data_IF_564874522706
#
_entry.id   IF_564874522706
#
_cell.length_a   1.000
_cell.length_b   1.000
_cell.length_c   1.000
_cell.angle_alpha   90.00
_cell.angle_beta   90.00
_cell.angle_gamma   90.00
#
_symmetry.space_group_name_H-M   'P 1'
#
loop_
_entity.id
_entity.type
_entity.pdbx_description
1 polymer ?
#
# COMPACT_ATOMS: atom_id res chain seq x y z
N UNK A 1 5.05 -12.21 15.39
CA UNK A 1 4.17 -10.84 15.70
C UNK A 1 3.70 -10.08 15.31
N UNK A 2 2.83 -9.77 14.91
CA UNK A 2 2.39 -8.30 14.13
C UNK A 2 3.72 -7.11 15.07
N UNK A 3 3.94 -6.84 16.71
CA UNK A 3 4.74 -6.18 16.69
C UNK A 3 6.10 -6.64 16.52
N UNK A 4 6.81 -7.96 16.33
CA UNK A 4 8.18 -7.74 16.04
C UNK A 4 8.21 -7.30 14.80
N UNK A 5 7.42 -6.93 13.98
CA UNK A 5 8.28 -6.20 12.43
C UNK A 5 8.70 -4.69 12.85
N UNK A 6 8.19 -3.98 14.05
CA UNK A 6 8.59 -2.73 14.40
C UNK A 6 9.80 -2.81 15.21
N UNK A 7 9.34 -3.71 15.57
CA UNK A 7 11.07 -3.93 16.75
C UNK A 7 12.21 -5.15 15.84
N UNK A 8 12.15 -4.79 14.39
CA UNK A 8 13.37 -5.75 13.87
C UNK A 8 14.67 -5.18 13.70
N UNK A 9 15.36 -5.58 13.22
CA UNK A 9 16.54 -5.35 12.78
C UNK A 9 16.57 -4.93 11.26
N UNK A 10 15.67 -4.69 10.92
CA UNK A 10 15.64 -4.76 8.91
C UNK A 10 16.07 -3.22 9.16
N UNK A 11 17.09 -3.38 8.22
CA UNK A 11 17.72 -2.05 7.68
C UNK A 11 16.89 -1.29 7.09
N UNK A 12 16.89 0.16 6.94
CA UNK A 12 15.66 1.09 5.87
C UNK A 12 16.49 0.71 4.90
N UNK A 13 15.43 1.15 4.20
CA UNK A 13 16.09 1.29 2.37
C UNK A 13 16.39 0.04 2.13
N UNK A 14 15.80 -0.80 2.42
CA UNK A 14 17.02 -2.06 1.90
C UNK A 14 16.01 -2.91 0.67
N UNK A 15 14.90 -2.41 0.60
CA UNK A 15 13.79 -3.91 -0.21
C UNK A 15 13.87 -2.73 -1.87
N UNK A 16 13.62 -3.36 -3.08
CA UNK A 16 13.14 -3.37 -4.12
C UNK A 16 11.36 -2.98 -4.12
N UNK A 17 11.07 -3.89 -3.15
CA UNK A 17 9.36 -4.14 -3.40
C UNK A 17 8.94 -4.02 -2.09
N UNK A 18 7.93 -3.33 -1.74
CA UNK A 18 7.13 -3.56 -0.06
C UNK A 18 5.65 -3.97 -0.45
N UNK A 19 5.45 -5.44 -0.21
CA UNK A 19 4.26 -5.58 -0.44
C UNK A 19 3.61 -5.46 0.96
N UNK A 20 2.24 -4.75 1.08
CA UNK A 20 1.46 -4.68 2.37
C UNK A 20 0.27 -5.60 2.09
N UNK A 21 -0.27 -6.27 3.07
CA UNK A 21 -1.68 -6.61 3.07
C UNK A 21 -2.09 -7.01 4.26
N UNK A 22 -2.47 -6.08 5.27
CA UNK A 22 -2.64 -5.64 6.61
C UNK A 22 -3.52 -6.88 6.22
N UNK A 23 -3.93 -7.61 7.39
CA UNK A 23 -5.44 -8.31 7.92
C UNK A 23 -6.53 -6.96 8.23
N UNK A 24 -7.18 -7.04 7.51
CA UNK A 24 -8.63 -5.88 7.87
C UNK A 24 -9.66 -6.81 8.32
N UNK A 25 -9.26 -7.39 9.58
CA UNK A 25 -11.24 -7.58 10.04
C UNK A 25 -11.95 -6.96 9.95
N UNK A 26 -13.26 -7.47 9.61
CA UNK A 26 -14.40 -6.89 9.57
C UNK A 26 -14.80 -6.77 11.24
N UNK A 27 -14.08 -6.12 12.04
CA UNK A 27 -14.14 -5.52 13.41
C UNK A 27 -15.01 -4.94 14.04
N UNK A 28 -16.22 -4.76 14.40
CA UNK A 28 -17.26 -3.89 14.65
C UNK A 28 -16.55 -2.92 15.51
N UNK A 29 -16.97 -1.29 15.72
CA UNK A 29 -16.63 -0.82 16.68
C UNK A 29 -14.94 -0.44 16.74
N UNK A 30 -14.22 -0.33 16.16
CA UNK A 30 -12.89 -0.03 16.73
C UNK A 30 -12.23 0.61 15.35
N UNK A 31 -13.02 1.80 15.01
CA UNK A 31 -12.47 2.83 14.21
C UNK A 31 -11.65 3.30 14.28
N UNK A 32 -11.47 4.57 15.80
CA UNK A 32 -10.23 4.90 15.86
C UNK A 32 -9.09 4.18 16.18
N UNK A 33 -8.95 3.37 16.98
CA UNK A 33 -7.70 2.71 17.07
C UNK A 33 -7.75 1.49 16.32
N UNK A 34 -8.14 1.26 15.52
CA UNK A 34 -8.17 0.50 14.25
C UNK A 34 -7.52 1.34 13.42
N UNK A 35 -8.26 2.23 13.22
CA UNK A 35 -7.58 3.30 12.12
C UNK A 35 -5.92 3.63 12.52
N UNK A 36 -5.66 4.19 13.69
CA UNK A 36 -4.37 4.85 14.09
C UNK A 36 -3.29 3.57 13.79
N UNK A 37 -3.59 2.07 14.09
CA UNK A 37 -2.77 0.66 13.74
C UNK A 37 -2.51 0.89 12.47
N UNK A 38 -3.92 1.16 11.27
CA UNK A 38 -3.01 1.01 9.47
C UNK A 38 -2.32 2.09 9.71
N UNK A 39 -2.65 3.35 10.20
CA UNK A 39 -1.51 4.50 9.71
C UNK A 39 -0.26 4.41 10.30
N UNK A 40 -0.33 3.62 11.25
CA UNK A 40 0.98 3.71 11.93
C UNK A 40 2.02 2.82 11.01
N UNK A 41 1.07 1.34 10.61
CA UNK A 41 1.73 0.39 10.38
C UNK A 41 2.41 0.69 8.84
N UNK A 42 1.32 1.86 8.14
CA UNK A 42 2.03 2.81 7.07
C UNK A 42 3.37 3.21 6.93
N UNK A 43 2.95 3.84 7.91
CA UNK A 43 3.88 5.02 8.05
C UNK A 43 5.21 4.26 8.25
N UNK A 44 5.18 3.18 9.50
CA UNK A 44 6.71 2.45 10.06
C UNK A 44 7.30 1.57 9.01
N UNK A 45 6.04 1.00 7.14
CA UNK A 45 6.74 0.33 6.75
C UNK A 45 7.37 1.11 5.70
N UNK A 46 7.10 2.56 5.16
CA UNK A 46 7.96 2.95 4.11
C UNK A 46 8.94 3.12 4.09
N UNK A 47 9.63 3.24 5.19
CA UNK A 47 11.54 3.60 4.98
C UNK A 47 12.21 2.34 4.34
N UNK A 48 11.54 1.35 4.94
CA UNK A 48 12.40 -0.20 4.43
C UNK A 48 12.03 0.25 3.09
N UNK A 49 11.48 0.34 2.13
CA UNK A 49 11.19 0.46 0.73
C UNK A 49 12.49 1.76 0.46
N UNK A 50 13.65 1.12 -0.87
CA UNK A 50 14.27 1.87 -1.28
C UNK A 50 13.60 3.55 -2.34
N UNK A 51 14.04 4.04 -2.25
CA UNK A 51 13.35 5.53 -3.56
C UNK A 51 13.54 4.50 -4.75
N UNK A 52 12.74 4.72 -5.52
CA UNK A 52 12.32 4.57 -6.66
C UNK A 52 11.68 3.22 -6.79
N UNK A 53 12.09 2.33 -5.70
CA UNK A 53 11.02 0.99 -5.36
C UNK A 53 9.63 0.62 -5.17
N UNK A 54 9.25 -0.18 -5.59
CA UNK A 54 7.60 -0.47 -5.40
C UNK A 54 7.05 -0.97 -4.37
N UNK A 55 5.67 -0.08 -4.13
CA UNK A 55 4.90 -0.41 -3.16
C UNK A 55 3.64 -1.13 -3.68
N UNK A 56 3.18 -2.29 -3.23
CA UNK A 56 2.35 -3.08 -3.41
C UNK A 56 1.15 -3.12 -2.23
N UNK A 57 0.09 -2.34 -2.14
CA UNK A 57 -0.27 -2.25 -0.75
C UNK A 57 -1.96 -2.92 -0.99
N UNK A 58 -2.37 -3.86 -1.24
CA UNK A 58 -3.51 -4.39 -1.11
C UNK A 58 -4.60 -4.14 0.70
N UNK A 59 -5.64 -3.43 -0.02
CA UNK A 59 -6.27 -2.58 1.39
C UNK A 59 -7.97 -2.87 0.48
N UNK A 60 -8.80 -2.97 1.73
CA UNK A 60 -10.46 -2.33 0.71
C UNK A 60 -10.51 -1.41 0.78
N UNK A 61 -11.70 -0.78 -0.38
CA UNK A 61 -11.71 0.30 -0.98
C UNK A 61 -11.41 1.23 -0.02
N UNK A 62 -12.75 1.04 0.83
CA UNK A 62 -13.23 1.90 1.97
C UNK A 62 -12.06 2.36 2.73
N UNK A 63 -10.79 1.79 3.31
CA UNK A 63 -9.86 2.45 3.69
C UNK A 63 -8.94 3.43 3.16
N UNK A 64 -9.26 4.12 1.67
CA UNK A 64 -8.79 4.93 1.40
C UNK A 64 -8.77 6.25 1.91
N UNK A 65 -8.73 6.60 3.14
CA UNK A 65 -9.10 7.43 4.00
C UNK A 65 -8.20 8.69 3.53
N UNK A 66 -8.75 9.93 4.03
CA UNK A 66 -7.94 10.92 3.71
C UNK A 66 -6.37 10.70 4.31
N UNK A 67 -6.41 9.80 5.62
CA UNK A 67 -5.02 10.42 6.04
C UNK A 67 -3.99 9.35 5.49
N UNK A 68 -4.74 8.29 4.95
CA UNK A 68 -3.99 6.72 4.24
C UNK A 68 -3.23 7.64 2.60
N UNK A 69 -4.75 8.57 2.08
CA UNK A 69 -4.24 8.75 1.23
C UNK A 69 -3.25 9.72 1.10
N UNK A 70 -3.38 10.91 2.16
CA UNK A 70 -1.85 11.79 2.20
C UNK A 70 -0.66 11.13 2.47
N UNK A 71 -0.39 10.09 3.33
CA UNK A 71 0.70 9.19 3.32
C UNK A 71 1.15 9.03 2.10
N UNK A 72 -0.11 8.30 1.31
CA UNK A 72 0.63 7.72 -0.22
C UNK A 72 1.08 9.00 -1.28
N UNK A 73 0.33 9.96 -1.10
CA UNK A 73 0.76 10.86 -2.51
C UNK A 73 1.31 11.66 -1.52
N UNK A 74 2.16 11.53 -0.19
CA UNK A 74 3.06 12.77 0.44
C UNK A 74 4.82 11.74 -0.61
N UNK A 75 4.36 10.31 -0.37
CA UNK A 75 5.47 9.30 -0.03
C UNK A 75 5.92 8.47 -1.44
N UNK A 76 5.19 8.24 -2.54
CA UNK A 76 5.06 7.74 -3.73
C UNK A 76 4.65 9.17 -4.73
N UNK A 77 4.77 8.41 -6.09
CA UNK A 77 4.74 9.06 -7.54
C UNK A 77 4.24 7.66 -8.14
N UNK A 78 3.62 8.21 -9.24
CA UNK A 78 3.18 7.47 -10.12
C UNK A 78 2.27 6.21 -9.49
N UNK A 79 1.63 6.93 -9.29
CA UNK A 79 0.67 5.93 -8.09
C UNK A 79 -0.67 5.75 -8.66
N UNK A 80 -1.14 3.95 -8.51
CA UNK A 80 -1.90 3.78 -9.25
C UNK A 80 -3.01 2.97 -8.76
N UNK A 81 -4.49 2.30 -9.00
CA UNK A 81 -5.50 1.61 -8.03
C UNK A 81 -5.88 0.80 -8.92
N UNK A 82 -5.92 -0.09 -9.06
CA UNK A 82 -7.04 -1.35 -9.68
C UNK A 82 -7.80 -1.89 -8.57
N UNK A 83 -8.99 -2.68 -8.76
CA UNK A 83 -9.35 -3.57 -8.42
C UNK A 83 -9.53 -4.67 -8.91
N UNK A 84 -9.55 -6.07 -8.37
CA UNK A 84 -9.66 -7.41 -8.93
C UNK A 84 -10.54 -7.13 -9.70
N UNK A 85 -11.11 -8.60 -10.39
CA UNK A 85 -11.87 -9.26 -11.34
C UNK A 85 -12.93 -8.64 -10.74
N UNK A 86 -13.95 -8.71 -11.00
CA UNK A 86 -15.55 -7.93 -10.57
C UNK A 86 -15.89 -9.03 -9.76
N UNK A 87 -16.33 -10.49 -9.51
CA UNK A 87 -16.34 -11.44 -9.06
C UNK A 87 -15.27 -11.36 -7.28
N UNK A 88 -14.15 -11.09 -7.72
CA UNK A 88 -13.43 -11.13 -6.77
C UNK A 88 -13.44 -9.61 -5.86
N UNK A 89 -13.83 -8.63 -6.43
CA UNK A 89 -13.68 -7.84 -5.91
C UNK A 89 -15.28 -7.63 -5.09
N UNK A 90 -16.43 -7.74 -5.80
CA UNK A 90 -17.48 -8.07 -4.78
C UNK A 90 -17.52 -8.64 -3.81
N UNK A 91 -16.89 -9.87 -3.90
CA UNK A 91 -16.78 -10.98 -2.44
C UNK A 91 -15.74 -9.96 -1.39
N UNK A 92 -14.76 -9.49 -1.76
CA UNK A 92 -13.49 -9.07 -0.95
C UNK A 92 -13.60 -7.63 -0.73
N UNK A 93 -13.82 -6.98 -1.79
CA UNK A 93 -13.87 -5.39 -1.68
C UNK A 93 -12.39 -4.84 -1.84
N UNK A 94 -11.42 -5.49 -2.19
CA UNK A 94 -10.32 -5.05 -2.11
C UNK A 94 -9.65 -4.54 -3.28
N UNK A 95 -8.46 -3.69 -3.12
CA UNK A 95 -8.15 -2.53 -4.43
C UNK A 95 -6.71 -3.19 -4.20
N UNK A 96 -5.88 -2.88 -5.45
CA UNK A 96 -4.30 -2.82 -4.77
C UNK A 96 -4.32 -1.34 -5.44
N UNK A 97 -3.48 -1.26 -4.44
CA UNK A 97 -2.38 0.40 -4.49
C UNK A 97 -0.84 0.09 -5.35
N UNK A 98 -0.59 0.69 -6.27
CA UNK A 98 0.88 1.00 -6.53
C UNK A 98 1.38 2.18 -6.42
N UNK A 99 2.53 2.34 -6.12
CA UNK A 99 3.19 3.61 -6.60
C UNK A 99 4.72 3.25 -6.13
N UNK A 100 5.65 4.23 -7.02
CA UNK A 100 6.99 4.47 -6.75
C UNK A 100 7.37 5.01 -5.54
N UNK A 101 8.13 4.77 -4.69
CA UNK A 101 8.39 5.39 -3.86
C UNK A 101 9.50 6.62 -4.01
N UNK A 102 9.12 7.94 -3.65
CA UNK A 102 10.02 9.24 -4.10
C UNK A 102 10.36 9.72 -2.56
N UNK A 103 11.18 11.21 -3.15
CA UNK A 103 11.63 11.62 -1.07
C UNK A 103 10.11 12.54 -1.08
N UNK A 104 10.03 12.98 -0.21
CA UNK A 104 8.74 13.24 0.61
C UNK A 104 8.53 14.54 0.32
N UNK A 105 7.53 15.25 -0.32
CA UNK A 105 7.19 16.26 -1.18
C UNK A 105 7.08 17.55 0.32
N UNK A 106 7.42 18.51 0.24
CA UNK A 106 7.23 18.99 1.09
C UNK A 106 5.59 20.41 0.80
N UNK A 107 5.40 20.37 -0.26
CA UNK A 107 4.23 21.27 -0.95
C UNK A 107 3.14 20.21 -0.65
N UNK A 108 2.22 20.31 -0.51
CA UNK A 108 0.68 19.68 -0.09
C UNK A 108 0.22 18.91 -1.35
N UNK A 109 -0.28 17.67 -1.52
CA UNK A 109 -0.49 17.11 -2.86
C UNK A 109 -2.03 17.17 -2.95
N UNK A 110 -2.55 17.06 -4.13
CA UNK A 110 -3.55 17.19 -3.95
C UNK A 110 -3.80 15.26 -3.70
N UNK A 111 -5.11 14.64 -2.90
CA UNK A 111 -5.48 13.65 -2.32
C UNK A 111 -6.59 13.07 -2.69
N UNK A 112 -7.95 14.44 -3.43
CA UNK A 112 -8.85 14.16 -3.64
C UNK A 112 -9.22 13.12 -5.05
N UNK A 113 -8.40 12.85 -5.68
CA UNK A 113 -8.36 12.00 -6.48
C UNK A 113 -8.59 10.67 -6.44
N UNK A 114 -7.59 10.32 -5.44
CA UNK A 114 -7.49 9.34 -4.83
C UNK A 114 -8.63 8.92 -3.74
N UNK A 115 -8.45 9.66 -3.04
CA UNK A 115 -10.14 10.00 -1.56
C UNK A 115 -11.48 9.22 -2.15
N UNK A 116 -11.58 9.68 -3.69
CA UNK A 116 -12.50 9.86 -4.39
C UNK A 116 -13.42 7.90 -4.55
N UNK A 117 -12.21 7.16 -4.44
CA UNK A 117 -12.58 5.90 -4.83
C UNK A 117 -13.13 5.29 -3.48
N UNK A 118 -12.89 5.71 -2.07
CA UNK A 118 -13.53 5.29 -1.13
C UNK A 118 -14.93 5.19 -1.06
N UNK A 119 -15.60 6.46 -2.08
CA UNK A 119 -17.14 6.63 -1.83
C UNK A 119 -17.29 6.43 -3.51
N UNK A 120 -16.36 5.86 -4.31
CA UNK A 120 -17.29 5.50 -5.66
C UNK A 120 -16.34 4.46 -6.28
N UNK A 121 -16.23 3.05 -5.76
CA UNK A 121 -15.28 2.28 -6.31
C UNK A 121 -15.61 1.70 -7.80
N UNK A 122 -16.87 2.08 -8.05
CA UNK A 122 -16.90 2.01 -9.33
C UNK A 122 -16.24 2.84 -10.50
N UNK A 123 -15.46 3.51 -10.18
CA UNK A 123 -14.29 4.57 -10.71
C UNK A 123 -13.37 3.96 -10.78
N UNK A 124 -12.70 2.87 -9.86
CA UNK A 124 -11.49 2.28 -9.98
C UNK A 124 -11.40 1.19 -10.90
N UNK A 125 -10.71 0.93 -11.87
CA UNK A 125 -10.26 0.22 -13.12
C UNK A 125 -10.12 -0.89 -12.99
N UNK A 126 -10.51 -2.00 -13.68
CA UNK A 126 -10.03 -3.38 -13.02
C UNK A 126 -8.96 -3.85 -13.54
N UNK A 127 -8.01 -4.34 -12.75
CA UNK A 127 -6.84 -4.78 -13.35
C UNK A 127 -6.73 -6.10 -14.64
N UNK A 128 -6.49 -5.91 -15.26
CA UNK A 128 -6.08 -6.49 -16.77
C UNK A 128 -4.72 -6.20 -17.05
N UNK A 129 -4.60 -7.33 -18.66
CA UNK A 129 -3.26 -7.32 -18.68
C UNK A 129 -3.03 -6.05 -19.38
N UNK A 130 -3.88 -5.15 -19.90
CA UNK A 130 -3.70 -3.88 -21.31
C UNK A 130 -3.22 -3.07 -20.26
N UNK A 131 -4.56 -2.40 -18.91
CA UNK A 131 -3.92 -1.86 -18.09
C UNK A 131 -2.78 -2.17 -16.73
N UNK A 132 -2.33 -3.21 -16.57
CA UNK A 132 -1.29 -3.48 -15.92
C UNK A 132 -0.39 -2.46 -16.28
N UNK A 133 0.59 -2.03 -14.68
CA UNK A 133 1.55 -1.03 -14.87
C UNK A 133 3.08 -1.62 -14.88
N UNK A 134 3.58 -0.88 -15.59
CA UNK A 134 4.98 -0.77 -15.92
C UNK A 134 5.90 -0.11 -15.36
N UNK A 135 6.30 -0.75 -13.97
CA UNK A 135 7.27 -0.30 -13.38
C UNK A 135 8.71 -0.28 -13.66
N UNK A 136 9.66 0.45 -13.60
CA UNK A 136 11.41 0.04 -13.79
C UNK A 136 11.45 0.31 -12.29
N UNK A 137 12.38 -0.97 -11.62
CA UNK A 137 13.18 -1.19 -10.46
C UNK A 137 13.94 -0.26 -10.33
N UNK A 138 14.79 -0.12 -9.19
CA UNK A 138 15.85 0.43 -8.94
C UNK A 138 17.07 -0.22 -9.74
N UNK A 139 18.43 0.20 -9.68
CA UNK A 139 19.02 -0.60 -10.89
C UNK A 139 19.87 -1.44 -9.52
N UNK A 140 19.78 -1.02 -8.36
CA UNK A 140 20.35 -1.78 -6.85
C UNK A 140 20.01 -3.47 -7.02
N UNK A 141 20.38 -4.62 -6.94
CA UNK A 141 19.81 -5.93 -6.86
C UNK A 141 19.47 -6.52 -5.47
N UNK A 142 19.27 -5.49 -4.41
CA UNK A 142 18.92 -6.28 -3.29
C UNK A 142 17.58 -7.26 -3.66
N UNK A 143 16.23 -7.01 -4.66
CA UNK A 143 15.47 -7.99 -4.57
C UNK A 143 14.80 -8.55 -3.29
N UNK A 144 14.84 -7.96 -2.55
CA UNK A 144 13.68 -8.42 -1.70
C UNK A 144 12.53 -7.83 -1.31
N UNK A 145 11.58 -8.94 -0.13
CA UNK A 145 10.13 -8.19 0.06
C UNK A 145 10.20 -7.64 1.66
N UNK A 146 9.24 -7.01 1.63
CA UNK A 146 9.36 -6.92 3.43
C UNK A 146 7.91 -7.08 3.89
N UNK A 147 7.64 -8.35 4.99
CA UNK A 147 6.46 -8.99 5.05
C UNK A 147 6.41 -8.63 6.96
N UNK A 148 5.55 -8.04 7.11
CA UNK A 148 4.93 -8.27 9.02
C UNK A 148 4.57 -9.57 8.82
N UNK A 149 5.33 -9.98 10.15
CA UNK A 149 5.20 -11.29 11.05
C UNK A 149 3.81 -11.47 10.96
N UNK A 150 2.81 -12.49 11.27
CA UNK A 150 1.57 -12.33 11.48
C UNK A 150 0.32 -11.79 11.17
N UNK A 151 0.97 -11.29 9.69
CA UNK A 151 -0.53 -10.76 8.84
C UNK A 151 -0.42 -11.68 7.75
N UNK A 152 -1.52 -11.07 6.67
CA UNK A 152 -1.63 -11.78 5.36
C UNK A 152 -0.77 -11.97 4.16
N UNK A 153 -0.12 -10.53 4.56
CA UNK A 153 1.13 -10.86 3.47
C UNK A 153 1.97 -11.40 2.81
N UNK A 154 1.93 -11.83 1.52
CA UNK A 154 3.37 -12.61 0.55
C UNK A 154 4.23 -11.93 0.69
N UNK A 155 5.67 -12.74 0.47
CA UNK A 155 6.76 -11.61 0.62
C UNK A 155 6.88 -12.86 -0.94
N UNK A 156 7.67 -11.59 -1.75
CA UNK A 156 7.56 -12.83 -3.37
C UNK A 156 9.21 -11.83 -3.50
N UNK A 157 10.04 -12.53 -3.62
CA UNK A 157 11.16 -12.25 -3.94
C UNK A 157 11.50 -11.27 -5.30
N UNK A 158 11.96 -10.83 -5.67
CA UNK A 158 12.01 -9.47 -6.55
C UNK A 158 13.71 -9.83 -7.83
#
# INVERSE_FOLDING_TARGET
GFGSFFHSDISREAFHLLFLNPPYLSVLNESGSKARHEKRFLIESIPHLLYGGLLLYVIPYYRLTSDICRILCDNFENIAVWRFTDGEFKKFKQVVVMGMRKRRETTPQDTEWLEQYAAYPDRIPVLTELNSPRYALPANDQGRTVQPEGTGAAAAPV
#
